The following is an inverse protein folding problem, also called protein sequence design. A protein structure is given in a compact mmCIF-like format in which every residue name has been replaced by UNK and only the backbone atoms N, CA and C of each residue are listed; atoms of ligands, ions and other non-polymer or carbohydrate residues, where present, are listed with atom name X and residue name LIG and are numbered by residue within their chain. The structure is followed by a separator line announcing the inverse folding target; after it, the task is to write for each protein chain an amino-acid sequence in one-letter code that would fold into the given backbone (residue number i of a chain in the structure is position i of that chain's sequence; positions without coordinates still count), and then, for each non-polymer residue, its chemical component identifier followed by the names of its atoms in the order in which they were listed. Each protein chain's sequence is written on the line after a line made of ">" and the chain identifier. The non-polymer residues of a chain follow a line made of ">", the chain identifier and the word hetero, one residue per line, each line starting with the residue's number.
data_IF_665829059067
#
_entry.id   IF_665829059067
#
_cell.length_a   1.000
_cell.length_b   1.000
_cell.length_c   1.000
_cell.angle_alpha   90.00
_cell.angle_beta   90.00
_cell.angle_gamma   90.00
#
_symmetry.space_group_name_H-M   'P 1'
#
loop_
_entity.id
_entity.type
_entity.pdbx_description
1 polymer ?
#
# COMPACT_ATOMS: atom_id res chain seq x y z
N UNK A 1 2.65 22.01 0.33
CA UNK A 1 2.08 21.20 0.81
C UNK A 1 1.62 19.44 0.73
N UNK A 2 2.09 19.06 1.39
CA UNK A 2 1.77 17.22 0.48
C UNK A 2 -0.01 16.72 1.16
N UNK A 3 -0.64 16.16 0.57
CA UNK A 3 -1.77 15.59 0.34
C UNK A 3 -1.88 14.13 0.26
N UNK A 4 -1.87 13.11 1.28
CA UNK A 4 -1.93 11.63 1.47
C UNK A 4 -3.69 11.45 0.63
N UNK A 5 -4.10 10.99 -0.68
CA UNK A 5 -5.39 10.53 -0.84
C UNK A 5 -5.28 9.28 -0.92
N UNK A 6 -6.65 8.60 -0.64
CA UNK A 6 -6.63 6.99 -1.43
C UNK A 6 -7.77 7.52 -2.04
N UNK A 7 -7.23 6.71 -3.17
CA UNK A 7 -7.60 6.66 -4.41
C UNK A 7 -9.24 5.21 -4.26
N UNK A 8 -9.96 5.76 -4.38
CA UNK A 8 -11.46 5.09 -4.90
C UNK A 8 -11.59 4.85 -6.09
N UNK A 9 -12.73 4.80 -6.98
CA UNK A 9 -12.80 4.23 -8.05
C UNK A 9 -14.10 6.21 -8.33
N UNK A 10 -14.49 6.90 -7.12
CA UNK A 10 -14.94 8.24 -7.42
C UNK A 10 -13.97 8.93 -7.50
N UNK A 11 -12.82 9.33 -6.74
CA UNK A 11 -11.82 10.10 -6.78
C UNK A 11 -11.30 9.91 -8.32
N UNK A 12 -11.29 8.75 -8.41
CA UNK A 12 -10.63 7.55 -10.18
C UNK A 12 -11.25 8.33 -11.43
N UNK A 13 -12.38 8.38 -10.82
CA UNK A 13 -13.66 9.04 -11.88
C UNK A 13 -14.00 10.90 -12.32
N UNK A 14 -13.15 11.09 -11.54
CA UNK A 14 -13.35 12.46 -10.77
C UNK A 14 -11.79 13.71 -10.68
N UNK A 15 -10.60 12.93 -11.47
CA UNK A 15 -9.99 13.13 -11.13
C UNK A 15 -9.91 15.19 -12.10
N UNK A 16 -10.35 15.13 -12.65
CA UNK A 16 -10.21 16.18 -13.36
C UNK A 16 -10.72 17.41 -11.96
N UNK A 17 -11.53 17.41 -11.43
CA UNK A 17 -12.26 18.05 -10.04
C UNK A 17 -11.06 17.81 -8.89
N UNK A 18 -10.64 16.74 -8.90
CA UNK A 18 -9.37 16.68 -7.43
C UNK A 18 -8.46 17.64 -8.35
N UNK A 19 -7.89 18.20 -9.10
CA UNK A 19 -6.81 18.73 -9.64
C UNK A 19 -7.37 19.74 -9.59
N UNK A 20 -8.26 20.68 -9.61
CA UNK A 20 -8.67 21.65 -9.64
C UNK A 20 -9.15 21.94 -7.95
N UNK A 21 -9.28 21.29 -7.27
CA UNK A 21 -9.35 21.41 -5.86
C UNK A 21 -7.38 21.46 -5.34
N UNK A 22 -6.38 20.85 -6.08
CA UNK A 22 -5.00 20.83 -5.53
C UNK A 22 -4.57 22.21 -6.25
N UNK A 23 -4.95 22.49 -7.12
CA UNK A 23 -4.23 23.84 -7.58
C UNK A 23 -4.73 25.13 -6.63
N UNK A 24 -5.91 24.69 -6.67
CA UNK A 24 -7.08 25.92 -5.55
C UNK A 24 -6.49 26.14 -3.92
N UNK A 25 -5.86 24.98 -3.75
CA UNK A 25 -5.53 24.69 -2.12
C UNK A 25 -3.83 24.72 -2.60
N UNK A 26 -3.28 24.90 -3.26
CA UNK A 26 -1.52 24.80 -3.74
C UNK A 26 -1.10 23.88 -3.08
N UNK A 27 -1.61 22.79 -3.20
CA UNK A 27 -0.80 21.14 -2.88
C UNK A 27 0.07 21.15 -3.90
N UNK A 28 1.73 20.64 -3.90
CA UNK A 28 2.65 20.59 -4.05
C UNK A 28 3.12 18.96 -4.30
N UNK A 29 2.35 17.93 -3.60
CA UNK A 29 3.18 17.02 -3.23
C UNK A 29 1.39 15.82 -3.34
N UNK A 30 1.81 15.08 -3.72
CA UNK A 30 -0.10 14.15 -4.12
C UNK A 30 0.72 12.76 -3.67
N UNK A 31 0.21 12.23 -2.95
CA UNK A 31 0.55 10.42 -2.71
C UNK A 31 -0.96 9.99 -3.05
N UNK A 32 -0.76 8.95 -3.68
CA UNK A 32 -2.23 8.30 -3.64
C UNK A 32 -1.90 6.73 -3.32
N UNK A 33 -2.85 6.43 -2.04
CA UNK A 33 -2.81 4.90 -1.71
C UNK A 33 -4.06 4.30 -2.04
N UNK A 34 -3.69 2.82 -2.13
CA UNK A 34 -4.99 1.73 -2.18
C UNK A 34 -5.86 1.68 -1.17
N UNK A 35 -7.10 1.28 -1.12
CA UNK A 35 -7.84 0.59 -0.03
C UNK A 35 -6.80 -0.40 0.09
N UNK A 36 -7.14 -1.31 0.93
CA UNK A 36 -6.53 -2.76 1.11
C UNK A 36 -7.76 -3.11 2.35
N UNK A 37 -7.80 -4.16 2.78
CA UNK A 37 -8.48 -5.12 3.70
C UNK A 37 -9.65 -4.59 3.32
N UNK A 38 -10.99 -4.22 2.55
CA UNK A 38 -12.00 -3.80 2.57
C UNK A 38 -12.72 -4.69 1.71
N UNK A 39 -14.04 -4.59 1.87
CA UNK A 39 -14.75 -5.27 0.55
C UNK A 39 -14.52 -4.89 -0.57
N UNK A 40 -14.99 -5.90 -1.79
CA UNK A 40 -14.88 -6.09 -3.27
C UNK A 40 -15.11 -5.19 -3.85
N UNK A 41 -16.39 -4.50 -3.67
CA UNK A 41 -17.07 -3.36 -3.92
C UNK A 41 -16.28 -1.91 -3.47
N UNK A 42 -15.67 -1.62 -2.83
CA UNK A 42 -15.09 -0.13 -2.72
C UNK A 42 -13.30 -0.65 -3.01
N UNK A 43 -12.84 -2.33 -3.01
CA UNK A 43 -11.59 -1.73 -3.22
C UNK A 43 -11.47 -1.78 -5.29
N UNK A 44 -9.90 -1.16 -5.08
CA UNK A 44 -9.36 -0.53 -6.57
C UNK A 44 -8.59 -1.15 -6.86
N UNK A 45 -8.96 -2.34 -8.25
CA UNK A 45 -8.01 -3.33 -8.26
C UNK A 45 -6.82 -2.83 -9.17
N UNK A 46 -5.72 -3.72 -9.23
CA UNK A 46 -4.37 -2.66 -9.57
C UNK A 46 -4.49 -2.63 -10.59
N UNK A 47 -4.86 -2.72 -11.66
CA UNK A 47 -5.52 -2.40 -13.48
C UNK A 47 -5.90 -1.20 -13.29
N UNK A 48 -7.32 -1.07 -12.60
CA UNK A 48 -7.57 0.44 -12.31
C UNK A 48 -6.84 1.51 -11.75
N UNK A 49 -5.94 1.07 -10.40
CA UNK A 49 -5.04 2.00 -10.08
C UNK A 49 -3.79 2.54 -11.16
N UNK A 50 -3.54 1.78 -11.87
CA UNK A 50 -2.24 2.11 -12.72
C UNK A 50 -3.16 2.67 -14.18
N UNK A 51 -4.47 2.63 -14.58
CA UNK A 51 -5.25 3.33 -15.28
C UNK A 51 -5.23 4.99 -15.06
N UNK A 52 -5.69 4.73 -13.44
CA UNK A 52 -6.05 5.91 -12.84
C UNK A 52 -4.57 6.89 -12.63
N UNK A 53 -3.18 5.98 -12.58
CA UNK A 53 -1.79 6.63 -12.60
C UNK A 53 -1.45 7.28 -13.74
N UNK A 54 -1.45 6.71 -15.00
CA UNK A 54 -1.85 6.83 -15.72
C UNK A 54 -2.10 8.31 -16.49
N UNK A 55 -3.60 8.42 -16.07
CA UNK A 55 -4.56 9.56 -16.16
C UNK A 55 -4.05 10.47 -15.63
N UNK A 56 -3.78 10.71 -14.20
CA UNK A 56 -3.29 11.45 -13.44
C UNK A 56 -1.97 12.12 -13.90
N UNK A 57 -1.00 11.38 -14.61
CA UNK A 57 0.21 11.70 -15.22
C UNK A 57 0.12 12.79 -16.59
N UNK A 58 -1.07 12.51 -17.46
CA UNK A 58 -1.62 13.03 -18.69
C UNK A 58 -2.32 14.39 -18.13
N UNK A 59 -3.23 14.32 -17.07
CA UNK A 59 -3.65 15.83 -16.68
C UNK A 59 -2.36 16.77 -15.87
N UNK A 60 -1.81 16.36 -15.18
CA UNK A 60 -0.43 16.84 -15.04
C UNK A 60 0.49 17.53 -15.96
N UNK A 61 0.72 17.04 -17.22
CA UNK A 61 1.24 17.22 -18.74
C UNK A 61 0.43 18.32 -19.31
N UNK A 62 -0.68 18.18 -19.42
CA UNK A 62 -2.01 18.77 -19.92
C UNK A 62 -2.15 20.08 -19.21
N UNK A 63 -1.84 20.06 -18.07
CA UNK A 63 -2.23 21.43 -17.32
C UNK A 63 -0.83 22.49 -16.93
N UNK A 64 0.00 21.61 -17.18
CA UNK A 64 1.09 22.21 -17.09
C UNK A 64 2.12 22.12 -16.32
N UNK A 65 1.52 21.64 -15.01
CA UNK A 65 1.56 20.82 -13.23
C UNK A 65 3.15 20.22 -13.30
N UNK A 66 4.18 21.12 -13.59
CA UNK A 66 5.53 20.24 -13.25
C UNK A 66 6.32 19.80 -12.00
N UNK A 67 5.72 21.50 -11.48
CA UNK A 67 5.86 21.43 -9.86
C UNK A 67 5.50 20.59 -9.06
N UNK A 68 4.14 20.05 -9.21
CA UNK A 68 3.79 19.16 -8.49
C UNK A 68 4.15 17.96 -8.73
N UNK A 69 4.86 17.32 -7.61
CA UNK A 69 5.40 15.78 -7.04
C UNK A 69 4.03 14.96 -6.81
N UNK A 70 4.12 13.45 -8.01
CA UNK A 70 3.42 12.90 -7.79
C UNK A 70 4.12 11.47 -7.36
N UNK A 71 4.46 11.83 -5.53
CA UNK A 71 5.12 10.32 -5.16
C UNK A 71 5.12 8.99 -5.88
N UNK A 72 3.91 8.49 -6.24
CA UNK A 72 3.93 7.20 -6.78
C UNK A 72 4.90 6.89 -7.99
N UNK A 73 4.54 7.81 -9.15
CA UNK A 73 5.23 8.26 -10.32
C UNK A 73 6.35 8.56 -10.01
N UNK A 74 7.08 9.25 -9.07
CA UNK A 74 8.36 9.62 -8.94
C UNK A 74 9.25 8.15 -8.39
N UNK A 75 8.44 7.50 -8.22
CA UNK A 75 8.57 5.89 -7.33
C UNK A 75 8.87 4.90 -8.38
N UNK A 76 8.16 4.92 -9.05
CA UNK A 76 7.91 4.35 -10.33
C UNK A 76 9.07 4.38 -11.23
N UNK A 77 9.52 6.00 -11.73
CA UNK A 77 10.39 6.64 -12.77
C UNK A 77 11.77 5.74 -11.82
N UNK A 78 11.87 5.87 -10.53
CA UNK A 78 13.35 5.90 -10.06
C UNK A 78 13.61 4.39 -9.78
N UNK A 79 12.36 3.29 -9.72
CA UNK A 79 12.66 2.03 -9.95
C UNK A 79 12.88 1.66 -10.90
N UNK A 80 12.59 2.27 -11.96
CA UNK A 80 13.19 2.08 -13.13
C UNK A 80 14.71 2.20 -13.31
N UNK A 81 15.06 3.31 -13.04
CA UNK A 81 16.09 3.70 -12.61
C UNK A 81 16.94 2.68 -12.42
N UNK A 82 16.78 1.86 -11.18
CA UNK A 82 17.68 0.99 -10.30
C UNK A 82 17.48 2.09 -9.00
N UNK A 83 16.64 2.80 -8.93
CA UNK A 83 17.28 3.62 -7.34
C UNK A 83 15.94 3.42 -6.64
N UNK A 84 15.27 2.48 -6.60
CA UNK A 84 13.80 2.34 -5.67
C UNK A 84 13.69 2.98 -4.26
N UNK A 85 12.80 3.39 -4.46
CA UNK A 85 12.21 4.24 -3.73
C UNK A 85 11.80 3.35 -2.36
N UNK A 86 12.09 3.86 -1.30
CA UNK A 86 11.52 2.53 0.07
C UNK A 86 10.45 3.24 0.69
N UNK A 87 9.03 3.62 0.06
CA UNK A 87 7.85 3.88 0.16
C UNK A 87 7.19 2.63 -0.47
N UNK A 88 5.90 2.81 1.03
CA UNK A 88 4.91 2.04 1.06
C UNK A 88 4.32 1.00 -0.08
N UNK A 89 4.15 0.00 -0.52
CA UNK A 89 3.71 -1.17 -1.77
C UNK A 89 2.31 -0.60 -2.38
N UNK A 90 1.46 -0.01 -1.43
CA UNK A 90 0.49 0.80 -1.63
C UNK A 90 0.53 1.91 -2.14
N UNK A 91 1.69 2.53 -2.39
CA UNK A 91 2.07 4.01 -2.67
C UNK A 91 3.09 3.73 -3.76
N UNK A 92 3.95 2.82 -3.55
CA UNK A 92 5.72 2.75 -4.98
C UNK A 92 6.36 1.52 -4.97
N UNK A 93 7.49 0.99 -5.70
CA UNK A 93 7.72 -0.19 -5.49
C UNK A 93 8.59 -0.83 -4.30
N UNK A 94 8.67 -0.40 -3.77
CA UNK A 94 9.19 -1.55 -2.62
C UNK A 94 9.04 -0.64 -1.26
N UNK A 95 8.68 -1.48 -0.08
CA UNK A 95 7.87 -0.54 1.44
C UNK A 95 8.55 -0.85 2.43
N UNK A 96 10.33 -1.57 2.40
CA UNK A 96 11.24 -1.67 3.32
C UNK A 96 10.40 -2.42 4.77
N UNK A 97 9.33 -2.51 4.63
CA UNK A 97 8.63 -3.25 5.59
C UNK A 97 9.14 -4.42 6.03
N UNK A 98 9.20 -4.45 8.01
CA UNK A 98 10.10 -5.47 8.42
C UNK A 98 11.65 -5.75 8.86
N UNK A 99 11.98 -4.60 7.26
CA UNK A 99 13.57 -4.48 6.81
C UNK A 99 13.89 -3.13 7.38
N UNK A 100 13.23 -1.90 6.90
CA UNK A 100 14.06 -0.91 7.06
C UNK A 100 12.39 0.45 8.21
N UNK A 101 11.16 -0.91 8.07
CA UNK A 101 10.45 -0.21 8.84
C UNK A 101 10.00 -1.49 9.64
N UNK A 102 9.45 -1.20 11.12
CA UNK A 102 9.20 -1.84 11.92
C UNK A 102 8.35 -0.82 12.76
N UNK A 103 6.72 -1.33 12.53
CA UNK A 103 5.83 -0.72 13.66
C UNK A 103 5.92 -1.38 14.77
N UNK A 104 5.60 -0.57 16.17
CA UNK A 104 5.22 -0.74 17.74
C UNK A 104 3.90 -0.36 17.99
N UNK A 105 3.16 -1.73 18.28
CA UNK A 105 1.60 -1.57 18.38
C UNK A 105 1.44 -2.06 19.80
N UNK A 106 1.13 -1.41 20.94
CA UNK A 106 1.28 -1.56 22.29
C UNK A 106 2.10 -2.17 22.58
N UNK A 107 2.16 -3.50 23.13
CA UNK A 107 3.36 -4.84 23.33
C UNK A 107 3.60 -5.44 22.02
N UNK A 108 3.65 -5.50 20.91
CA UNK A 108 3.70 -6.33 19.56
C UNK A 108 4.36 -5.33 18.62
N UNK A 109 5.24 -6.04 17.95
CA UNK A 109 6.42 -5.52 16.55
C UNK A 109 5.87 -5.63 15.84
N UNK A 110 5.40 -5.26 14.20
CA UNK A 110 4.59 -6.02 13.44
C UNK A 110 5.67 -5.22 12.49
N UNK A 111 6.00 -5.69 10.87
CA UNK A 111 6.76 -5.54 9.65
C UNK A 111 5.80 -4.20 8.89
N UNK A 112 4.68 -4.45 9.23
CA UNK A 112 3.66 -3.51 8.71
C UNK A 112 2.21 -3.30 9.23
N UNK A 113 1.83 -2.06 8.93
CA UNK A 113 0.58 -2.12 9.35
C UNK A 113 -0.77 -2.89 9.20
N UNK A 114 -0.71 -3.87 8.20
CA UNK A 114 -1.41 -4.57 7.46
C UNK A 114 -1.66 -5.94 8.04
N UNK A 115 -0.65 -6.18 9.17
CA UNK A 115 -0.42 -7.31 10.12
C UNK A 115 -0.38 -7.06 11.38
N UNK A 116 -1.22 -6.31 11.57
CA UNK A 116 -1.84 -5.57 13.13
C UNK A 116 -3.13 -6.99 13.32
N UNK A 117 -2.89 -7.40 14.61
CA UNK A 117 -3.68 -8.36 14.84
C UNK A 117 -3.34 -9.76 14.50
N UNK A 118 -2.82 -9.89 13.78
CA UNK A 118 -2.33 -11.10 12.94
C UNK A 118 -1.21 -11.53 13.87
N UNK A 119 -1.64 -13.07 14.49
CA UNK A 119 0.02 -13.99 15.23
C UNK A 119 1.19 -13.82 14.40
N UNK A 120 0.71 -14.52 13.07
CA UNK A 120 2.05 -14.68 12.36
C UNK A 120 2.80 -13.48 11.61
N UNK A 121 2.17 -12.06 11.86
CA UNK A 121 2.83 -11.10 11.40
C UNK A 121 3.36 -10.41 12.62
N UNK A 122 3.63 -11.34 14.03
CA UNK A 122 4.14 -10.12 14.77
C UNK A 122 5.79 -10.88 15.04
N UNK A 123 6.93 -9.71 14.81
CA UNK A 123 8.04 -9.93 14.89
C UNK A 123 8.54 -10.05 16.45
N UNK A 124 8.07 -9.55 17.25
CA UNK A 124 8.61 -9.68 18.43
C UNK A 124 7.79 -8.75 19.56
N UNK A 125 8.62 -8.64 21.30
CA UNK A 125 7.58 -7.71 22.10
C UNK A 125 8.64 -6.55 21.48
N UNK A 126 8.11 -5.35 21.89
CA UNK A 126 8.37 -3.77 22.18
C UNK A 126 8.99 -4.04 23.23
N UNK A 127 9.61 -4.83 24.45
CA UNK A 127 10.79 -4.93 25.38
C UNK A 127 11.74 -5.84 24.90
N UNK A 128 12.04 -6.06 23.46
CA UNK A 128 12.96 -7.48 23.28
C UNK A 128 13.66 -6.71 22.40
N UNK A 129 15.23 -6.55 22.29
CA UNK A 129 16.58 -6.02 21.50
C UNK A 129 16.07 -6.47 20.33
N UNK A 130 15.91 -5.72 19.04
CA UNK A 130 15.82 -5.78 17.69
C UNK A 130 16.92 -7.25 17.05
N UNK A 131 17.94 -7.13 17.40
CA UNK A 131 19.03 -8.51 17.15
C UNK A 131 18.15 -10.11 17.50
N UNK A 132 16.89 -9.80 18.46
CA UNK A 132 16.03 -11.02 18.36
C UNK A 132 14.95 -10.80 17.27
N UNK A 133 14.76 -10.54 17.28
CA UNK A 133 14.01 -10.36 15.93
C UNK A 133 13.89 -11.15 14.71
N UNK A 134 13.11 -12.03 14.04
CA UNK A 134 13.23 -12.86 13.38
C UNK A 134 13.72 -12.14 11.80
N UNK A 135 14.97 -12.78 11.09
CA UNK A 135 15.74 -12.70 9.54
C UNK A 135 14.36 -12.83 8.87
N UNK A 136 14.31 -12.22 7.61
CA UNK A 136 13.03 -12.61 6.47
C UNK A 136 13.49 -13.44 6.14
N UNK A 137 14.41 -14.05 5.95
CA UNK A 137 14.74 -15.37 4.61
C UNK A 137 13.05 -16.40 4.99
N UNK A 138 12.76 -16.18 6.12
CA UNK A 138 11.94 -17.27 6.17
C UNK A 138 10.13 -17.14 5.81
N UNK A 139 9.74 -15.56 6.04
CA UNK A 139 8.69 -15.07 5.40
C UNK A 139 7.56 -15.26 4.29
N UNK A 140 8.43 -15.72 3.29
CA UNK A 140 7.88 -15.86 1.68
C UNK A 140 7.34 -17.66 2.10
N UNK A 141 7.68 -18.38 3.25
CA UNK A 141 7.24 -19.56 3.56
C UNK A 141 5.97 -19.98 3.69
N UNK A 142 5.56 -18.40 4.82
CA UNK A 142 4.44 -18.42 5.27
C UNK A 142 3.36 -17.95 4.29
N UNK A 143 3.27 -17.10 3.32
CA UNK A 143 2.40 -17.20 1.74
C UNK A 143 2.64 -18.39 1.27
N UNK A 144 3.49 -19.14 1.24
CA UNK A 144 4.15 -20.69 0.68
C UNK A 144 2.82 -21.93 1.47
N UNK A 145 2.99 -21.62 2.47
CA UNK A 145 2.65 -22.58 3.74
C UNK A 145 0.67 -22.44 4.03
N UNK A 146 0.35 -21.15 3.62
CA UNK A 146 -1.04 -20.69 3.80
C UNK A 146 -1.71 -21.07 2.55
N UNK A 147 -1.12 -21.44 1.12
CA UNK A 147 -1.54 -21.78 -0.27
C UNK A 147 -1.64 -23.28 -0.25
N UNK A 148 -0.89 -23.42 0.67
CA UNK A 148 -0.58 -25.50 0.76
C UNK A 148 -1.61 -26.29 1.48
N UNK A 149 -2.52 -25.22 2.56
CA UNK A 149 -3.59 -25.90 3.40
C UNK A 149 -4.52 -26.27 2.55
N UNK A 150 -4.85 -27.88 2.92
CA UNK A 150 -6.32 -28.07 2.00
C UNK A 150 -7.28 -27.19 2.88
N UNK A 151 -8.31 -26.96 1.85
CA UNK A 151 -9.54 -26.55 2.64
C UNK A 151 -10.49 -27.51 2.91
N UNK A 152 -10.45 -27.02 4.67
CA UNK A 152 -11.43 -27.72 5.50
C UNK A 152 -12.72 -27.94 4.83
N UNK A 153 -13.46 -29.46 4.93
CA UNK A 153 -14.27 -30.05 4.58
C UNK A 153 -15.44 -28.73 4.80
N UNK A 154 -16.37 -28.20 4.09
CA UNK A 154 -17.65 -27.67 4.72
C UNK A 154 -18.28 -28.40 6.03
N UNK A 155 -19.03 -27.54 6.87
CA UNK A 155 -19.78 -28.36 8.05
C UNK A 155 -21.39 -28.78 7.79
N UNK A 156 -21.18 -30.03 7.78
CA UNK A 156 -22.83 -30.76 7.28
C UNK A 156 -23.86 -30.03 7.65
N UNK A 157 -24.61 -29.85 6.89
CA UNK A 157 -25.59 -28.59 7.22
C UNK A 157 -26.45 -29.59 8.06
N UNK A 158 -27.73 -28.65 8.97
CA UNK A 158 -28.40 -29.66 10.22
C UNK A 158 -29.49 -30.67 9.44
N UNK A 159 -29.42 -31.59 9.40
CA UNK A 159 -29.85 -32.60 8.94
C UNK A 159 -32.32 -32.61 9.67
N UNK A 160 -32.71 -32.13 8.82
CA UNK A 160 -34.43 -31.72 8.97
C UNK A 160 -35.06 -33.15 9.18
#
# INVERSE_FOLDING_TARGET
>A
MAINTTLTREVAGNLEAYFDFIEAEGFDKLIFGRLVDVPEEFAVSTAEFYRALRRIAEIKRARGLDHVEVGNLEAYTRAIAGKPDRVCTMFGSTCGSGFHNIIYMQREVYPCGRMFGQPEGVLGRYDEPLEHFPPHGRRSAIKAAAAAAPTAPAPAGPTA
#
